data_IF_936908837712
#
_entry.id   IF_936908837712
#
_cell.length_a   1.000
_cell.length_b   1.000
_cell.length_c   1.000
_cell.angle_alpha   90.00
_cell.angle_beta   90.00
_cell.angle_gamma   90.00
#
_symmetry.space_group_name_H-M   'P 1'
#
loop_
_entity.id
_entity.type
_entity.pdbx_description
1 polymer ?
#
# COMPACT_ATOMS: atom_id res chain seq x y z
N UNK A 1 13.83 8.86 16.26
CA UNK A 1 14.29 8.49 14.65
C UNK A 1 14.18 9.16 13.77
N UNK A 2 15.43 9.43 13.55
CA UNK A 2 15.98 10.43 12.05
C UNK A 2 14.59 10.71 10.96
N UNK A 3 14.61 9.06 10.37
CA UNK A 3 13.62 8.50 9.49
C UNK A 3 12.56 7.87 9.55
N UNK A 4 11.73 7.82 11.04
CA UNK A 4 10.62 7.59 11.15
C UNK A 4 9.35 8.44 10.11
N UNK A 5 8.45 8.24 9.41
CA UNK A 5 7.61 9.23 8.78
C UNK A 5 6.55 8.48 10.38
N UNK A 6 6.03 9.67 11.40
CA UNK A 6 4.94 9.59 11.67
C UNK A 6 3.93 9.32 11.38
N UNK A 7 3.02 8.34 11.80
CA UNK A 7 1.53 7.58 10.89
C UNK A 7 1.98 5.98 10.16
N UNK A 8 3.21 5.37 9.71
CA UNK A 8 3.71 4.93 9.58
C UNK A 8 3.65 3.62 11.57
N UNK A 9 2.83 2.82 11.45
CA UNK A 9 2.94 1.74 12.23
C UNK A 9 1.95 0.66 12.00
N UNK A 10 1.95 -0.55 12.64
CA UNK A 10 0.95 -1.69 12.28
C UNK A 10 -0.44 -1.25 11.98
N UNK A 11 -0.98 -0.10 12.27
CA UNK A 11 -2.16 0.01 12.12
C UNK A 11 -2.40 0.98 10.52
N UNK A 12 -0.87 0.37 9.81
CA UNK A 12 -1.27 1.07 8.47
C UNK A 12 -2.06 0.13 7.30
N UNK A 13 -1.66 -1.25 7.97
CA UNK A 13 -2.38 -2.60 7.65
C UNK A 13 -3.42 -3.17 8.08
N UNK A 14 -4.22 -3.45 7.42
CA UNK A 14 -5.78 -4.30 7.94
C UNK A 14 -5.49 -5.44 8.90
N UNK A 15 -4.61 -6.28 9.01
CA UNK A 15 -4.34 -7.33 9.94
C UNK A 15 -2.85 -7.73 9.63
N UNK A 16 -1.91 -7.38 10.63
CA UNK A 16 -0.71 -7.83 10.52
C UNK A 16 -0.61 -9.65 11.27
N UNK A 17 -1.20 -9.04 12.15
CA UNK A 17 -1.33 -11.02 13.12
C UNK A 17 -1.76 -11.78 11.87
N UNK A 18 -3.08 -11.70 11.12
CA UNK A 18 -3.47 -12.85 10.02
C UNK A 18 -2.10 -12.64 8.94
N UNK A 19 -1.32 -11.55 8.84
CA UNK A 19 -0.47 -11.32 7.82
C UNK A 19 -1.45 -11.10 6.46
N UNK A 20 -2.22 -10.07 6.14
CA UNK A 20 -2.80 -9.43 5.73
C UNK A 20 -2.08 -8.05 6.01
N UNK A 21 -1.41 -8.10 4.80
CA UNK A 21 -0.90 -6.42 4.73
C UNK A 21 -0.97 -5.51 3.66
N UNK A 22 -2.81 -5.78 3.25
CA UNK A 22 -3.23 -5.10 2.56
C UNK A 22 -3.43 -3.42 3.36
N UNK A 23 -3.21 -2.12 2.80
CA UNK A 23 -3.21 -1.09 3.37
C UNK A 23 -4.62 -0.87 3.93
N UNK A 24 -4.61 -0.68 5.51
CA UNK A 24 -5.69 0.06 6.13
C UNK A 24 -6.45 0.84 5.46
N UNK A 25 -7.21 1.72 5.78
CA UNK A 25 -8.42 2.75 5.05
C UNK A 25 -7.89 3.80 5.75
N UNK A 26 -7.12 5.27 5.12
CA UNK A 26 -6.75 6.30 5.22
C UNK A 26 -5.59 6.20 5.41
N UNK A 27 -4.74 4.83 5.22
CA UNK A 27 -3.25 4.73 5.50
C UNK A 27 -2.86 6.16 4.43
N UNK A 28 -1.26 6.36 4.37
CA UNK A 28 -0.79 7.73 4.14
C UNK A 28 0.19 7.18 2.82
N UNK A 29 -0.01 5.84 2.45
CA UNK A 29 0.72 5.44 1.74
C UNK A 29 -0.42 4.77 0.73
N UNK A 30 -1.16 5.31 0.46
CA UNK A 30 -2.88 4.72 -0.66
C UNK A 30 -2.19 6.47 -1.35
N UNK A 31 -1.96 6.00 -2.83
CA UNK A 31 -1.94 6.80 -4.14
C UNK A 31 -0.73 7.38 -3.81
N UNK A 32 0.26 6.60 -3.77
CA UNK A 32 1.57 7.89 -3.36
C UNK A 32 2.85 7.13 -3.95
N UNK A 33 2.54 5.87 -5.27
CA UNK A 33 3.01 5.10 -5.77
C UNK A 33 3.67 5.85 -6.88
N UNK A 34 4.38 5.37 -7.93
CA UNK A 34 4.63 5.70 -9.13
C UNK A 34 4.39 4.49 -9.90
N UNK A 35 3.97 4.78 -11.10
CA UNK A 35 3.87 3.60 -12.24
C UNK A 35 5.07 2.77 -12.39
N UNK A 36 5.28 1.52 -12.78
CA UNK A 36 6.22 1.03 -13.22
C UNK A 36 6.11 -0.24 -14.59
N UNK A 37 6.48 0.47 -15.51
CA UNK A 37 6.65 -0.50 -16.42
C UNK A 37 6.73 -1.77 -16.89
N UNK A 38 6.07 -2.79 -16.14
CA UNK A 38 6.57 -4.49 -16.00
C UNK A 38 5.35 -4.81 -15.95
N UNK A 39 4.73 -4.28 -14.68
CA UNK A 39 3.23 -5.09 -14.40
C UNK A 39 2.78 -4.36 -14.08
N UNK A 40 1.35 -4.93 -14.26
CA UNK A 40 0.09 -3.53 -13.61
C UNK A 40 -0.95 -4.33 -12.59
N UNK A 41 -0.75 -5.38 -12.02
CA UNK A 41 -1.38 -6.09 -11.22
C UNK A 41 -0.57 -6.47 -9.23
N UNK A 42 -1.05 -6.03 -8.44
CA UNK A 42 -0.75 -6.49 -7.49
C UNK A 42 -1.03 -7.89 -6.55
N UNK A 43 -0.23 -8.17 -5.63
CA UNK A 43 -0.39 -9.69 -5.05
C UNK A 43 -1.89 -10.14 -4.81
N UNK A 44 -2.67 -9.16 -4.85
CA UNK A 44 -4.39 -10.16 -5.44
C UNK A 44 -5.06 -10.00 -6.39
N UNK A 45 -4.02 -9.92 -7.56
CA UNK A 45 -4.68 -9.93 -8.92
C UNK A 45 -4.89 -8.52 -8.71
N UNK A 46 -5.24 -7.99 -8.27
CA UNK A 46 -5.80 -6.50 -8.94
C UNK A 46 -5.00 -5.62 -9.65
N UNK A 47 -5.44 -4.58 -10.54
CA UNK A 47 -4.80 -3.67 -11.57
C UNK A 47 -4.79 -2.51 -10.77
N UNK A 48 -3.78 -2.25 -11.05
CA UNK A 48 -3.13 -0.75 -10.71
C UNK A 48 -3.21 0.43 -11.90
N UNK A 49 -2.89 1.48 -11.48
CA UNK A 49 -3.60 2.00 -9.75
C UNK A 49 -5.40 1.59 -10.05
N UNK A 50 -5.89 1.38 -8.72
CA UNK A 50 -7.11 1.68 -8.67
C UNK A 50 -7.35 3.02 -8.46
N UNK A 51 -6.55 4.05 -7.46
CA UNK A 51 -6.70 5.48 -7.39
C UNK A 51 -6.22 6.37 -8.49
N UNK A 52 -5.76 7.35 -7.83
CA UNK A 52 -4.86 8.69 -8.34
C UNK A 52 -3.07 8.06 -8.80
N UNK A 53 -3.04 7.42 -8.14
CA UNK A 53 -1.35 6.56 -8.07
C UNK A 53 -1.64 5.34 -7.76
N UNK A 54 -0.35 3.98 -7.84
CA UNK A 54 -0.28 3.18 -7.30
C UNK A 54 0.06 3.26 -5.93
N UNK A 55 -0.52 2.33 -4.67
CA UNK A 55 -0.18 2.08 -3.02
C UNK A 55 0.99 1.63 -3.42
N UNK A 56 1.83 2.88 -1.97
CA UNK A 56 2.87 1.75 -1.79
C UNK A 56 2.75 0.77 -1.00
N UNK A 57 3.38 -0.46 -1.67
CA UNK A 57 3.38 -1.77 -1.21
C UNK A 57 2.88 -2.91 -2.23
N UNK A 58 2.63 -4.41 -1.59
CA UNK A 58 2.97 -5.49 -2.70
C UNK A 58 1.14 -5.38 -3.56
N UNK A 59 0.37 -4.83 -1.88
CA UNK A 59 -1.30 -4.80 -2.79
C UNK A 59 -1.59 -3.30 -2.87
N UNK A 60 -2.80 -3.76 -3.81
CA UNK A 60 -3.87 -2.53 -4.32
C UNK A 60 -4.89 -2.28 -3.93
N UNK A 61 -5.18 -1.04 -3.14
CA UNK A 61 -6.37 -0.87 -2.22
C UNK A 61 -7.66 -0.53 -3.12
#
# INVERSE_FOLDING_TARGET
>A
CTNCVPGLSEGAFEDVLLRNFALANGAMLIDRGTTIDLFNTDHSGITRPKGAAWDIGAYER
#
